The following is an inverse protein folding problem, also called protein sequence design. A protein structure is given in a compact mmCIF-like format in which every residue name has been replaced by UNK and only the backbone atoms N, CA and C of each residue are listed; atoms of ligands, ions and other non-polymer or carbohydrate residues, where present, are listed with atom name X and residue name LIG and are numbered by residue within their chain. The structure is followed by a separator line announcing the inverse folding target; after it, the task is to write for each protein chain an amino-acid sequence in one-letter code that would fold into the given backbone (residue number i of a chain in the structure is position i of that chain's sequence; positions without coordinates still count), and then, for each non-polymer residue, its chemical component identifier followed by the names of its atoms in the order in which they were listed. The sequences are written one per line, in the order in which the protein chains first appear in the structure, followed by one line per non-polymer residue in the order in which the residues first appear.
data_IF_492787345408
#
_entry.id   IF_492787345408
#
_cell.length_a   1.000
_cell.length_b   1.000
_cell.length_c   1.000
_cell.angle_alpha   90.00
_cell.angle_beta   90.00
_cell.angle_gamma   90.00
#
_symmetry.space_group_name_H-M   'P 1'
#
loop_
_entity.id
_entity.type
_entity.pdbx_description
1 polymer ?
#
# COMPACT_ATOMS: atom_id res chain seq x y z
N UNK A 1 -32.46 36.22 -11.13
CA UNK A 1 -30.96 36.19 -10.47
C UNK A 1 -31.36 34.32 -11.18
N UNK A 2 -30.15 34.16 -12.54
CA UNK A 2 -30.66 33.27 -13.30
C UNK A 2 -29.78 32.10 -13.14
N UNK A 3 -30.49 31.12 -12.65
CA UNK A 3 -30.37 29.76 -12.29
C UNK A 3 -30.01 28.55 -13.27
N UNK A 4 -30.54 28.98 -14.19
CA UNK A 4 -30.26 27.71 -15.57
C UNK A 4 -28.52 28.05 -16.13
N UNK A 5 -27.93 29.44 -15.90
CA UNK A 5 -26.76 29.60 -16.53
C UNK A 5 -25.78 28.44 -15.57
N UNK A 6 -25.39 28.63 -14.56
CA UNK A 6 -24.64 27.10 -13.82
C UNK A 6 -24.78 25.61 -14.37
N UNK A 7 -26.33 25.31 -14.70
CA UNK A 7 -26.31 24.13 -15.33
C UNK A 7 -25.86 24.03 -16.75
N UNK A 8 -25.71 25.02 -17.42
CA UNK A 8 -25.69 24.79 -18.96
C UNK A 8 -23.98 24.65 -18.94
N UNK A 9 -23.52 25.67 -17.98
CA UNK A 9 -21.99 25.75 -17.55
C UNK A 9 -21.21 24.56 -17.63
N UNK A 10 -21.82 23.60 -15.87
CA UNK A 10 -21.46 22.31 -15.64
C UNK A 10 -21.81 21.40 -16.71
N UNK A 11 -23.19 21.22 -17.53
CA UNK A 11 -22.85 20.09 -18.52
C UNK A 11 -22.17 20.75 -19.51
N UNK A 12 -21.32 21.48 -19.58
CA UNK A 12 -20.58 21.97 -20.83
C UNK A 12 -18.91 21.76 -20.39
N UNK A 13 -18.29 21.28 -19.20
CA UNK A 13 -17.63 21.04 -18.62
C UNK A 13 -17.42 19.24 -18.15
N UNK A 14 -18.90 18.98 -17.95
CA UNK A 14 -19.26 17.09 -17.76
C UNK A 14 -18.48 16.74 -19.51
N UNK A 15 -19.32 17.41 -20.53
CA UNK A 15 -19.09 16.90 -21.80
C UNK A 15 -17.21 17.10 -22.24
N UNK A 16 -16.36 18.03 -21.92
CA UNK A 16 -14.72 18.16 -22.49
C UNK A 16 -14.43 16.70 -20.89
N UNK A 17 -14.45 16.95 -20.22
CA UNK A 17 -14.42 15.47 -18.85
C UNK A 17 -14.95 14.29 -19.52
N UNK A 18 -15.44 14.00 -20.18
CA UNK A 18 -16.19 12.78 -21.44
C UNK A 18 -15.59 12.65 -22.51
N UNK A 19 -14.42 12.89 -22.76
CA UNK A 19 -13.66 12.67 -23.63
C UNK A 19 -12.72 11.29 -23.35
N UNK A 20 -12.98 10.73 -24.86
CA UNK A 20 -12.48 9.57 -24.89
C UNK A 20 -10.60 9.20 -25.25
N UNK A 21 -10.00 10.37 -25.36
CA UNK A 21 -9.09 10.56 -25.37
C UNK A 21 -8.14 10.68 -23.88
N UNK A 22 -8.96 11.34 -23.38
CA UNK A 22 -8.55 11.41 -21.73
C UNK A 22 -7.89 9.87 -21.44
N UNK A 23 -9.03 9.32 -21.39
CA UNK A 23 -9.09 7.77 -21.29
C UNK A 23 -8.16 6.77 -21.69
N UNK A 24 -8.20 7.07 -22.86
CA UNK A 24 -7.13 6.34 -23.73
C UNK A 24 -5.64 6.64 -23.11
N UNK A 25 -5.57 8.18 -22.82
CA UNK A 25 -3.88 8.15 -22.68
C UNK A 25 -3.73 8.09 -21.18
N UNK A 26 -4.71 7.90 -20.78
CA UNK A 26 -4.88 7.65 -18.69
C UNK A 26 -4.59 5.82 -18.59
N UNK A 27 -5.19 4.99 -19.74
CA UNK A 27 -4.74 3.42 -19.91
C UNK A 27 -3.59 3.37 -20.10
N UNK A 28 -3.05 4.41 -21.35
CA UNK A 28 -1.74 3.96 -21.85
C UNK A 28 -0.80 4.10 -20.53
N UNK A 29 -0.51 5.48 -20.41
CA UNK A 29 0.05 5.71 -19.05
C UNK A 29 -0.13 4.54 -18.11
N UNK A 30 -1.13 3.82 -17.88
CA UNK A 30 -0.59 3.15 -15.89
C UNK A 30 -0.30 1.71 -16.49
N UNK A 31 -0.52 2.03 -18.39
CA UNK A 31 0.50 0.61 -18.58
C UNK A 31 2.11 0.64 -18.40
N UNK A 32 2.63 2.13 -18.88
CA UNK A 32 3.69 2.51 -18.47
C UNK A 32 4.49 2.28 -17.65
N UNK A 33 3.25 2.77 -16.39
CA UNK A 33 3.74 2.73 -14.80
C UNK A 33 3.62 1.41 -14.46
N UNK A 34 2.95 0.49 -14.60
CA UNK A 34 2.72 -0.90 -14.48
C UNK A 34 4.37 -1.77 -14.86
N UNK A 35 4.43 -1.41 -16.31
CA UNK A 35 5.86 -1.71 -16.42
C UNK A 35 6.79 -1.52 -15.52
N UNK A 36 7.17 0.19 -15.42
CA UNK A 36 7.89 -0.15 -14.73
C UNK A 36 8.36 0.40 -13.43
N UNK A 37 6.78 -0.28 -12.68
CA UNK A 37 6.88 -0.36 -11.53
C UNK A 37 7.26 -2.15 -11.14
N UNK A 38 7.09 -2.63 -12.29
CA UNK A 38 7.39 -4.49 -12.25
C UNK A 38 8.90 -4.36 -12.23
N UNK A 39 9.37 -3.55 -13.11
CA UNK A 39 10.98 -3.31 -12.97
C UNK A 39 11.87 -3.00 -11.74
N UNK A 40 11.31 -1.61 -11.39
CA UNK A 40 11.54 -1.02 -10.28
C UNK A 40 11.71 -2.44 -8.92
N UNK A 41 10.26 -3.37 -8.74
CA UNK A 41 10.19 -4.36 -7.84
C UNK A 41 10.89 -5.10 -7.50
N UNK A 42 12.43 -5.37 -8.86
CA UNK A 42 13.45 -5.86 -8.48
C UNK A 42 14.27 -5.92 -8.22
N UNK A 43 14.48 -4.11 -7.58
CA UNK A 43 15.70 -3.44 -6.92
C UNK A 43 15.66 -3.04 -5.22
N UNK A 44 14.42 -2.61 -5.23
CA UNK A 44 13.71 -2.09 -4.03
C UNK A 44 12.31 -2.95 -3.22
N UNK A 45 12.69 -4.05 -4.01
CA UNK A 45 11.40 -4.87 -3.19
C UNK A 45 9.75 -4.40 -3.41
N UNK A 46 8.83 -5.23 -3.34
CA UNK A 46 7.40 -4.85 -3.56
C UNK A 46 6.77 -3.73 -2.83
N UNK A 47 6.59 -3.09 -2.15
CA UNK A 47 6.15 -2.41 -1.00
C UNK A 47 6.55 -1.00 -1.44
N UNK A 48 8.30 -1.15 -1.66
CA UNK A 48 8.70 0.19 -2.29
C UNK A 48 7.69 0.64 -3.49
N UNK A 49 8.14 -0.15 -4.17
CA UNK A 49 7.67 -0.24 -6.04
C UNK A 49 6.55 0.16 -5.76
N UNK A 50 5.70 -0.61 -5.12
CA UNK A 50 4.41 -0.19 -5.03
C UNK A 50 4.14 1.57 -4.23
N UNK A 51 4.67 2.08 -3.37
CA UNK A 51 4.35 3.12 -2.71
C UNK A 51 4.96 4.43 -3.77
N UNK A 52 6.00 3.87 -4.44
CA UNK A 52 6.73 5.30 -5.36
C UNK A 52 5.96 5.06 -6.60
N UNK A 53 5.19 3.98 -7.39
CA UNK A 53 4.00 4.50 -8.56
C UNK A 53 2.90 4.51 -8.35
N UNK A 54 2.62 3.71 -7.65
CA UNK A 54 1.14 3.11 -7.17
C UNK A 54 0.43 4.18 -6.27
N UNK A 55 1.12 4.41 -5.25
CA UNK A 55 0.51 4.79 -4.01
C UNK A 55 0.67 7.07 -4.11
N UNK A 56 1.54 6.77 -5.01
CA UNK A 56 1.93 8.12 -5.21
C UNK A 56 0.91 9.18 -6.16
N UNK A 57 0.89 10.41 -5.37
CA UNK A 57 0.32 11.31 -6.58
C UNK A 57 0.93 11.87 -7.66
N UNK A 58 2.30 12.07 -6.91
CA UNK A 58 3.65 12.63 -8.16
C UNK A 58 4.92 12.13 -7.74
N UNK A 59 5.64 11.37 -8.45
CA UNK A 59 6.75 10.90 -8.31
C UNK A 59 7.73 11.11 -9.15
N UNK A 60 9.08 11.05 -8.37
CA UNK A 60 10.30 12.19 -9.36
C UNK A 60 10.79 10.80 -9.84
N UNK A 61 10.61 10.59 -11.43
CA UNK A 61 11.15 9.51 -12.36
C UNK A 61 13.15 10.40 -12.22
N UNK A 62 14.02 9.12 -12.01
CA UNK A 62 15.11 9.42 -12.20
C UNK A 62 15.80 10.66 -11.15
N UNK A 63 14.73 11.26 -10.22
CA UNK A 63 15.52 12.70 -9.18
C UNK A 63 14.74 13.55 -9.87
N UNK A 64 14.46 13.55 -11.18
CA UNK A 64 14.18 15.09 -11.16
C UNK A 64 12.99 15.37 -12.04
N UNK A 65 12.51 14.14 -12.84
CA UNK A 65 11.05 14.56 -13.45
C UNK A 65 9.90 14.05 -12.75
N UNK A 66 9.23 15.02 -12.00
CA UNK A 66 7.77 14.98 -11.79
C UNK A 66 6.94 14.11 -12.84
N UNK A 67 6.48 13.09 -12.54
CA UNK A 67 5.74 12.29 -12.85
C UNK A 67 4.40 12.41 -12.38
N UNK A 68 3.03 11.98 -12.85
CA UNK A 68 1.71 11.67 -12.33
C UNK A 68 1.69 10.33 -12.09
N UNK A 69 1.80 9.80 -10.56
CA UNK A 69 2.18 8.40 -9.89
C UNK A 69 0.40 7.67 -10.50
N UNK A 70 0.66 6.51 -10.54
CA UNK A 70 -1.30 5.74 -10.78
C UNK A 70 -2.17 6.06 -9.90
N UNK A 71 -2.02 6.70 -8.86
CA UNK A 71 -3.21 6.72 -7.77
C UNK A 71 -4.00 8.27 -8.58
N UNK A 72 -3.04 9.63 -8.59
CA UNK A 72 -3.63 10.51 -9.83
C UNK A 72 -4.11 10.14 -10.86
N UNK A 73 -3.12 9.30 -11.59
CA UNK A 73 -4.30 8.90 -12.97
C UNK A 73 -5.56 8.11 -12.94
N UNK A 74 -5.38 7.32 -12.11
CA UNK A 74 -7.18 6.44 -11.64
C UNK A 74 -7.99 7.11 -10.90
N UNK A 75 -7.27 8.37 -10.50
CA UNK A 75 -8.70 9.38 -10.39
C UNK A 75 -9.29 10.08 -11.55
N UNK A 76 -8.28 10.44 -12.16
CA UNK A 76 -8.80 10.86 -13.82
C UNK A 76 -9.53 10.72 -14.65
N UNK A 77 -8.54 9.47 -14.57
CA UNK A 77 -9.60 7.97 -15.63
C UNK A 77 -10.87 7.88 -14.54
N UNK A 78 -11.35 7.75 -13.28
CA UNK A 78 -12.91 7.50 -12.51
C UNK A 78 -13.38 8.66 -12.93
N UNK A 79 -13.31 10.02 -12.51
CA UNK A 79 -13.54 10.86 -13.02
C UNK A 79 -14.15 11.57 -14.58
N UNK A 80 -13.11 10.47 -15.10
CA UNK A 80 -13.82 10.75 -16.92
C UNK A 80 -14.89 9.75 -16.81
N UNK A 81 -14.82 8.73 -16.65
CA UNK A 81 -15.36 7.33 -16.81
C UNK A 81 -17.04 7.80 -16.28
N UNK A 82 -16.78 8.43 -14.85
CA UNK A 82 -18.41 9.17 -14.34
C UNK A 82 -19.15 10.14 -15.29
N UNK A 83 -17.96 10.73 -15.53
CA UNK A 83 -18.58 12.13 -16.50
C UNK A 83 -19.29 11.55 -17.90
N UNK A 84 -18.66 10.38 -18.48
CA UNK A 84 -18.86 9.48 -19.70
C UNK A 84 -19.91 8.71 -19.43
N UNK A 85 -20.35 8.17 -17.97
CA UNK A 85 -21.39 7.61 -17.51
C UNK A 85 -22.49 8.98 -17.71
N UNK A 86 -22.58 9.91 -16.74
CA UNK A 86 -23.52 10.63 -16.68
C UNK A 86 -23.96 11.02 -17.82
N UNK A 87 -22.90 11.56 -18.94
CA UNK A 87 -23.51 12.80 -19.71
C UNK A 87 -23.93 11.95 -21.09
N UNK A 88 -23.21 10.67 -21.32
CA UNK A 88 -23.65 9.35 -22.76
C UNK A 88 -25.17 8.24 -22.00
N UNK A 89 -25.31 8.93 -20.55
CA UNK A 89 -26.63 7.48 -19.76
C UNK A 89 -27.64 8.10 -20.94
N UNK A 90 -28.04 6.98 -21.90
CA UNK A 90 -29.50 7.09 -22.47
C UNK A 90 -30.10 5.24 -22.44
N UNK A 91 -31.23 5.19 -21.57
CA UNK A 91 -32.16 4.34 -21.07
C UNK A 91 -32.40 3.69 -22.53
N UNK A 92 -31.67 2.69 -22.95
CA UNK A 92 -32.63 2.12 -24.13
C UNK A 92 -32.18 0.94 -24.14
N UNK A 93 -32.85 -0.06 -24.50
CA UNK A 93 -32.40 -1.72 -24.35
C UNK A 93 -31.89 -2.20 -25.64
N UNK A 94 -31.76 -1.42 -27.02
CA UNK A 94 -30.60 -1.57 -27.57
C UNK A 94 -28.95 -1.61 -26.98
N UNK A 95 -28.80 -0.40 -26.28
CA UNK A 95 -27.79 -0.64 -25.70
C UNK A 95 -27.51 -0.54 -24.05
N UNK A 96 -28.16 -1.97 -23.72
CA UNK A 96 -28.02 -2.39 -22.12
C UNK A 96 -26.56 -3.30 -22.22
N UNK A 97 -25.91 -3.55 -23.55
CA UNK A 97 -24.15 -4.25 -23.21
C UNK A 97 -23.15 -2.60 -22.74
N UNK A 98 -23.48 -1.91 -23.63
CA UNK A 98 -22.43 -0.79 -23.01
C UNK A 98 -22.72 -0.04 -21.77
N UNK A 99 -24.09 -0.10 -21.35
CA UNK A 99 -24.76 0.65 -20.17
C UNK A 99 -24.01 -0.61 -18.39
N UNK A 100 -24.60 -1.97 -19.00
CA UNK A 100 -23.35 -2.83 -18.38
C UNK A 100 -22.21 -2.89 -18.14
N UNK A 101 -21.51 -2.73 -19.30
CA UNK A 101 -19.75 -2.53 -19.47
C UNK A 101 -19.38 -1.04 -18.75
N UNK A 102 -19.98 0.19 -18.54
CA UNK A 102 -19.65 1.27 -17.72
C UNK A 102 -20.22 1.10 -16.36
N UNK A 103 -21.36 0.73 -15.97
CA UNK A 103 -21.63 0.14 -14.05
C UNK A 103 -20.89 -0.72 -14.12
N UNK A 104 -20.67 -1.83 -14.37
CA UNK A 104 -19.40 -2.83 -14.17
C UNK A 104 -18.18 -1.95 -13.80
N UNK A 105 -17.54 -1.23 -14.62
CA UNK A 105 -16.06 -0.58 -14.44
C UNK A 105 -16.32 0.17 -13.22
N UNK A 106 -17.38 1.14 -13.38
CA UNK A 106 -17.64 1.80 -12.29
C UNK A 106 -17.64 1.36 -10.91
N UNK A 107 -18.10 0.67 -10.37
CA UNK A 107 -18.15 -0.71 -9.76
C UNK A 107 -16.64 -1.23 -9.39
N UNK A 108 -16.47 -1.57 -10.40
CA UNK A 108 -14.85 -2.33 -9.83
C UNK A 108 -14.21 -0.92 -9.45
N UNK A 109 -14.25 0.09 -9.68
CA UNK A 109 -13.18 1.30 -8.89
C UNK A 109 -13.65 1.56 -7.55
N UNK A 110 -15.14 1.40 -7.36
CA UNK A 110 -15.66 1.46 -6.05
C UNK A 110 -14.98 -0.08 -5.40
N UNK A 111 -15.29 -1.01 -5.72
CA UNK A 111 -14.52 -1.83 -5.05
C UNK A 111 -13.14 -1.81 -4.70
N UNK A 112 -12.06 -1.43 -6.19
CA UNK A 112 -10.60 -0.92 -5.65
C UNK A 112 -10.36 0.23 -4.75
N UNK A 113 -11.30 0.89 -4.48
CA UNK A 113 -11.06 2.00 -3.42
C UNK A 113 -11.38 1.25 -2.10
N UNK A 114 -12.30 0.54 -2.22
CA UNK A 114 -12.73 -0.23 -0.88
C UNK A 114 -11.36 -0.93 -0.39
N UNK A 115 -10.85 -1.36 -1.41
CA UNK A 115 -9.55 -2.88 -1.31
C UNK A 115 -8.56 -1.36 -0.20
N UNK A 116 -8.28 -0.20 -1.17
CA UNK A 116 -7.32 0.54 -0.89
C UNK A 116 -7.66 0.71 0.49
N UNK A 117 -8.75 1.33 1.33
CA UNK A 117 -8.72 1.58 2.44
C UNK A 117 -9.03 0.73 3.47
N UNK A 118 -9.57 -0.62 3.01
CA UNK A 118 -9.41 -1.35 4.07
C UNK A 118 -8.41 -2.55 4.11
N UNK A 119 -7.62 -2.98 3.40
CA UNK A 119 -6.81 -4.39 3.31
C UNK A 119 -5.43 -3.68 4.16
N UNK A 120 -5.13 -4.62 5.10
CA UNK A 120 -4.10 -4.74 5.48
C UNK A 120 -3.16 -5.86 4.93
N UNK A 121 -2.42 -6.11 4.61
CA UNK A 121 -1.20 -6.79 3.97
C UNK A 121 -0.07 -7.53 5.37
N UNK A 122 -0.27 -8.92 5.28
CA UNK A 122 0.64 -9.53 5.99
C UNK A 122 0.65 -11.00 5.02
N UNK A 123 1.65 -11.87 6.16
CA UNK A 123 2.42 -13.29 5.28
C UNK A 123 2.67 -14.06 5.98
N UNK A 124 2.38 -15.85 5.51
CA UNK A 124 2.76 -16.49 6.30
C UNK A 124 3.37 -17.57 5.22
N UNK A 125 4.06 -17.84 5.87
CA UNK A 125 5.03 -18.81 5.20
C UNK A 125 5.49 -20.14 5.88
N UNK A 126 4.85 -20.97 5.15
CA UNK A 126 4.82 -22.19 5.42
C UNK A 126 5.29 -23.49 5.04
N UNK A 127 5.68 -24.27 5.61
CA UNK A 127 6.50 -25.46 4.80
C UNK A 127 5.70 -26.84 4.68
N UNK A 128 6.12 -27.82 4.37
CA UNK A 128 5.85 -29.10 4.00
C UNK A 128 5.47 -29.29 5.18
N UNK A 129 4.13 -29.83 5.28
CA UNK A 129 2.93 -30.45 6.72
C UNK A 129 3.48 -29.45 8.21
N UNK A 130 3.52 -28.30 7.94
CA UNK A 130 3.60 -26.84 8.62
C UNK A 130 2.14 -26.44 8.56
N UNK A 131 1.91 -25.94 9.90
CA UNK A 131 0.63 -24.88 9.98
C UNK A 131 0.86 -23.93 11.03
N UNK A 132 0.35 -22.78 10.60
CA UNK A 132 0.40 -21.38 11.22
C UNK A 132 -0.96 -20.57 11.96
N UNK A 133 -1.25 -20.34 12.73
CA UNK A 133 -2.16 -19.19 13.23
C UNK A 133 -1.79 -17.78 13.06
N UNK A 134 -0.61 -17.66 12.91
CA UNK A 134 -0.27 -16.04 13.06
C UNK A 134 0.06 -15.69 11.70
N UNK A 135 0.26 -14.39 11.41
CA UNK A 135 0.66 -14.10 10.59
C UNK A 135 1.71 -12.83 10.58
N UNK A 136 2.58 -12.32 9.49
CA UNK A 136 3.83 -11.81 10.53
C UNK A 136 3.70 -10.26 9.14
N UNK A 137 3.86 -9.17 9.64
CA UNK A 137 4.20 -8.14 8.50
C UNK A 137 5.39 -8.19 7.83
N UNK A 138 5.65 -7.98 6.63
CA UNK A 138 7.09 -7.70 6.52
C UNK A 138 7.69 -7.20 6.64
N UNK A 139 6.70 -5.47 6.08
CA UNK A 139 7.65 -4.49 6.42
C UNK A 139 7.77 -3.71 7.46
N UNK A 140 7.14 -4.23 8.62
CA UNK A 140 7.61 -4.02 10.51
C UNK A 140 7.80 -4.73 11.37
N UNK A 141 9.24 -4.15 11.89
CA UNK A 141 10.09 -4.97 12.63
C UNK A 141 9.50 -4.95 13.95
N UNK A 142 10.07 -5.69 14.54
CA UNK A 142 9.40 -5.56 16.61
C UNK A 142 10.92 -6.22 17.23
N UNK A 143 11.32 -5.25 17.89
CA UNK A 143 12.27 -6.19 19.02
C UNK A 143 11.58 -6.62 20.15
N UNK A 144 12.02 -8.06 20.28
CA UNK A 144 11.22 -8.97 21.11
C UNK A 144 12.76 -9.65 22.30
N UNK A 145 12.48 -9.41 23.69
CA UNK A 145 13.75 -9.53 24.50
C UNK A 145 13.15 -11.11 24.79
N UNK A 146 13.90 -12.16 25.16
CA UNK A 146 13.68 -12.91 26.25
C UNK A 146 15.30 -13.49 27.06
N UNK A 147 14.73 -14.08 28.43
CA UNK A 147 15.59 -14.61 28.71
C UNK A 147 16.89 -15.32 28.40
N UNK A 148 18.05 -15.62 28.02
CA UNK A 148 18.89 -16.19 27.47
C UNK A 148 18.86 -17.60 28.54
N UNK A 149 18.12 -18.81 28.49
CA UNK A 149 18.37 -19.95 29.35
C UNK A 149 20.47 -20.41 29.46
N UNK A 150 20.88 -19.85 30.07
CA UNK A 150 22.28 -19.83 30.39
C UNK A 150 22.07 -21.39 30.98
N UNK A 151 21.80 -22.85 30.47
CA UNK A 151 21.38 -23.85 31.43
C UNK A 151 22.27 -24.84 30.45
N UNK A 152 23.51 -24.55 30.30
CA UNK A 152 24.83 -25.79 30.48
C UNK A 152 23.88 -27.00 31.38
N UNK A 153 23.35 -27.94 31.49
CA UNK A 153 23.25 -29.42 32.02
C UNK A 153 22.43 -29.13 33.92
N UNK A 154 21.45 -28.61 33.61
CA UNK A 154 20.45 -29.02 34.92
C UNK A 154 19.07 -29.20 34.63
N UNK A 155 18.53 -30.06 35.25
CA UNK A 155 17.08 -30.89 34.54
C UNK A 155 16.22 -29.80 35.19
N UNK A 156 15.42 -29.74 33.52
CA UNK A 156 14.08 -29.02 34.52
C UNK A 156 12.82 -29.50 34.80
N UNK A 157 12.82 -29.13 36.28
CA UNK A 157 11.22 -29.35 36.61
C UNK A 157 9.96 -28.39 35.72
N UNK A 158 9.20 -29.08 35.61
CA UNK A 158 7.95 -28.40 34.69
C UNK A 158 7.24 -27.50 35.79
N UNK A 159 7.68 -26.34 35.46
CA UNK A 159 6.84 -25.35 35.79
C UNK A 159 6.70 -24.40 34.65
N UNK A 160 5.38 -24.31 34.58
CA UNK A 160 4.52 -23.40 33.44
C UNK A 160 4.92 -22.00 33.70
N UNK A 161 6.45 -21.29 33.80
CA UNK A 161 6.74 -19.71 33.79
C UNK A 161 6.65 -19.39 32.33
N UNK A 162 5.43 -18.64 32.05
CA UNK A 162 5.28 -18.08 31.41
C UNK A 162 6.38 -17.39 30.74
N UNK A 163 7.55 -17.75 29.73
CA UNK A 163 8.47 -16.72 29.33
C UNK A 163 7.80 -15.89 28.99
N UNK A 164 8.43 -14.54 29.43
CA UNK A 164 8.33 -12.87 29.87
C UNK A 164 8.98 -12.27 28.40
N UNK A 165 8.21 -12.86 27.41
CA UNK A 165 8.93 -11.93 26.14
C UNK A 165 8.34 -10.67 26.07
N UNK A 166 9.73 -9.50 26.70
CA UNK A 166 8.86 -8.41 26.12
C UNK A 166 9.19 -7.78 24.75
N UNK A 167 8.02 -7.53 24.23
CA UNK A 167 8.63 -7.10 22.63
C UNK A 167 7.78 -5.15 22.37
N UNK A 168 8.44 -4.73 21.65
CA UNK A 168 8.38 -4.05 21.40
C UNK A 168 8.40 -3.14 20.05
N UNK A 169 7.00 -2.92 19.67
CA UNK A 169 6.54 -2.30 18.78
C UNK A 169 7.32 -1.05 18.06
N UNK A 170 7.47 -1.06 16.61
CA UNK A 170 8.06 0.40 15.89
C UNK A 170 7.28 1.54 16.34
N UNK A 171 6.19 1.24 16.63
CA UNK A 171 5.32 2.24 16.62
C UNK A 171 6.07 3.20 17.88
N UNK A 172 6.55 2.58 18.70
CA UNK A 172 7.69 2.68 20.20
C UNK A 172 9.22 3.17 19.98
N UNK A 173 9.37 2.78 18.48
CA UNK A 173 11.21 2.85 18.60
C UNK A 173 11.02 3.88 17.59
N UNK A 174 11.09 5.44 18.03
CA UNK A 174 11.34 6.36 16.97
C UNK A 174 13.07 6.37 17.08
N UNK A 175 13.55 7.25 16.22
CA UNK A 175 15.45 7.70 15.90
C UNK A 175 15.31 8.42 17.61
N UNK A 176 16.22 8.55 18.11
CA UNK A 176 16.65 9.59 19.49
C UNK A 176 15.76 9.36 20.79
N UNK A 177 14.82 8.26 20.55
CA UNK A 177 14.26 8.20 21.37
C UNK A 177 14.23 7.16 22.34
N UNK A 178 14.73 7.28 23.58
CA UNK A 178 15.22 6.95 25.14
C UNK A 178 13.94 5.87 25.21
N UNK A 179 14.50 4.03 24.85
CA UNK A 179 13.68 3.50 25.59
C UNK A 179 13.92 2.50 27.04
N UNK A 180 14.00 3.67 28.06
CA UNK A 180 14.16 2.71 29.54
C UNK A 180 13.20 1.95 29.83
N UNK A 181 13.50 0.60 29.64
CA UNK A 181 12.72 -0.64 29.83
C UNK A 181 13.25 -0.64 31.43
N UNK A 182 12.26 -1.11 32.31
CA UNK A 182 13.09 -1.44 34.04
C UNK A 182 12.82 -2.63 34.06
N UNK A 183 12.31 -3.62 33.24
CA UNK A 183 12.63 -5.09 33.07
C UNK A 183 14.41 -5.59 32.83
N UNK A 184 14.87 -5.50 31.86
CA UNK A 184 15.98 -5.39 31.23
C UNK A 184 17.17 -4.29 31.83
N UNK A 185 17.81 -5.23 32.74
CA UNK A 185 18.91 -3.54 33.51
C UNK A 185 20.13 -3.20 32.25
N UNK A 186 19.67 -3.03 31.22
CA UNK A 186 20.51 -2.49 29.89
C UNK A 186 19.91 -1.64 29.19
N UNK A 187 20.70 -0.53 28.77
CA UNK A 187 20.15 0.87 28.19
C UNK A 187 20.40 0.18 26.63
N UNK A 188 19.54 0.66 25.50
CA UNK A 188 19.24 0.44 24.17
C UNK A 188 18.90 2.07 23.72
N UNK A 189 20.24 2.78 22.54
CA UNK A 189 19.43 3.95 21.60
C UNK A 189 19.44 3.07 19.89
N UNK A 190 18.18 3.39 19.48
CA UNK A 190 17.87 3.24 18.24
C UNK A 190 18.84 4.11 17.78
N UNK A 191 19.98 3.82 16.68
CA UNK A 191 20.57 4.97 16.07
C UNK A 191 20.32 4.96 14.40
N UNK A 192 19.28 4.23 14.03
CA UNK A 192 19.02 4.39 12.50
C UNK A 192 17.94 3.35 12.29
N UNK A 193 16.96 3.77 11.56
CA UNK A 193 15.75 2.81 11.68
C UNK A 193 15.20 2.92 9.76
N UNK A 194 15.47 2.06 9.19
CA UNK A 194 14.95 1.46 7.91
C UNK A 194 14.04 0.91 7.39
N UNK A 195 12.56 0.74 7.05
CA UNK A 195 11.44 0.44 6.58
C UNK A 195 11.60 -0.75 5.64
N UNK A 196 11.66 -1.57 5.30
CA UNK A 196 11.23 -3.21 4.62
C UNK A 196 13.32 -2.95 4.29
N UNK A 197 13.92 -3.29 4.89
CA UNK A 197 15.09 -3.67 5.14
C UNK A 197 15.81 -4.68 5.77
N UNK A 198 16.56 -5.60 4.88
CA UNK A 198 17.04 -6.95 5.58
C UNK A 198 18.23 -6.46 6.35
N UNK A 199 18.22 -6.73 7.55
CA UNK A 199 19.27 -6.39 8.94
C UNK A 199 20.50 -7.96 8.67
N UNK A 200 21.66 -7.67 8.00
CA UNK A 200 22.15 -8.68 8.22
C UNK A 200 23.43 -9.04 9.44
N UNK A 201 23.62 -10.18 10.19
CA UNK A 201 24.54 -10.18 10.72
C UNK A 201 25.58 -9.30 11.59
N UNK A 202 26.08 -8.65 10.31
CA UNK A 202 27.17 -7.78 10.17
C UNK A 202 26.56 -6.36 10.22
N UNK A 203 25.69 -6.07 10.86
CA UNK A 203 25.20 -4.99 10.46
C UNK A 203 24.96 -3.91 9.51
N UNK A 204 25.29 -4.69 8.17
CA UNK A 204 24.78 -4.33 7.14
C UNK A 204 22.99 -4.06 6.67
N UNK A 205 22.74 -2.94 5.94
CA UNK A 205 21.56 -2.75 5.96
C UNK A 205 21.05 -2.94 4.58
N UNK A 206 20.97 -3.83 3.60
CA UNK A 206 20.34 -3.81 2.21
C UNK A 206 18.29 -3.34 2.43
N UNK A 207 18.08 -2.82 1.56
CA UNK A 207 17.01 -1.96 1.13
C UNK A 207 16.28 -2.28 -0.33
#
# INVERSE_FOLDING_TARGET
MNVRQPLLAKLSLMKHLANLKITVTCLVWLLILTFWGTVAQTGHGLYEAQKTFFFSWIFLAGGFFPLPGAQLTLWVLFINLVSVTLTRFVFRWSKIGILIIHLGLLSYFVSAFVIFVSTQESQVTLLEGEAANVSTAYHDWELAFWPADLSGGVKREKHSAKTDVVSYDISRLKPERFVSDFTLKANFVVKSYSRNADVFADGTVKA
#
